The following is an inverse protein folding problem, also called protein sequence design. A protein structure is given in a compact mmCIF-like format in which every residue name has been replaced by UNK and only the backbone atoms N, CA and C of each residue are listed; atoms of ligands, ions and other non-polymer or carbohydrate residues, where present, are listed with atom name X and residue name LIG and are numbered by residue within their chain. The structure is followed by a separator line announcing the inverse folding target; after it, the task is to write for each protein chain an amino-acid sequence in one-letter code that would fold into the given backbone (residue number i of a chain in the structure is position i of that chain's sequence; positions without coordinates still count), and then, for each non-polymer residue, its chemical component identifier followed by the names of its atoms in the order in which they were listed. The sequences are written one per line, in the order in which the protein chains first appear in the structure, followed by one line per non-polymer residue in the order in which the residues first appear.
data_IF_187928164517
#
_entry.id   IF_187928164517
#
_cell.length_a   1.000
_cell.length_b   1.000
_cell.length_c   1.000
_cell.angle_alpha   90.00
_cell.angle_beta   90.00
_cell.angle_gamma   90.00
#
_symmetry.space_group_name_H-M   'P 1'
#
loop_
_entity.id
_entity.type
_entity.pdbx_description
1 polymer ?
#
# COMPACT_ATOMS: atom_id res chain seq x y z
N UNK A 1 -1.62 -14.13 12.41
CA UNK A 1 -2.14 -13.68 11.58
C UNK A 1 -2.89 -14.31 10.34
N UNK A 2 -4.10 -15.07 10.08
CA UNK A 2 -4.66 -15.62 9.62
C UNK A 2 -4.98 -14.35 8.00
N UNK A 3 -3.88 -14.52 7.36
CA UNK A 3 -4.64 -13.76 5.92
C UNK A 3 -4.27 -15.22 5.28
N UNK A 4 -6.17 -15.16 4.94
CA UNK A 4 -6.43 -16.38 4.20
C UNK A 4 -5.67 -16.54 2.76
N UNK A 5 -4.85 -15.51 2.40
CA UNK A 5 -4.13 -15.42 0.52
C UNK A 5 -5.43 -16.23 -0.51
N UNK A 6 -6.15 -16.06 0.04
CA UNK A 6 -7.48 -16.00 -0.79
C UNK A 6 -7.90 -15.19 -2.04
N UNK A 7 -8.60 -15.41 -3.66
CA UNK A 7 -8.89 -14.37 -4.32
C UNK A 7 -10.43 -14.80 -4.12
N UNK A 8 -10.87 -13.53 -3.91
CA UNK A 8 -12.33 -13.61 -4.71
C UNK A 8 -12.47 -12.94 -5.31
N UNK A 9 -13.79 -13.58 -6.15
CA UNK A 9 -13.92 -13.06 -7.47
C UNK A 9 -15.68 -12.70 -7.25
N UNK A 10 -15.99 -11.39 -7.50
CA UNK A 10 -17.27 -10.93 -7.38
C UNK A 10 -18.07 -9.43 -8.20
N UNK A 11 -18.76 -8.95 -7.53
CA UNK A 11 -19.54 -8.06 -8.26
C UNK A 11 -19.71 -7.00 -6.76
N UNK A 12 -19.17 -5.47 -7.38
CA UNK A 12 -19.45 -4.31 -6.24
C UNK A 12 -19.81 -3.28 -6.91
N UNK A 13 -21.03 -3.09 -6.40
CA UNK A 13 -21.51 -1.85 -7.12
C UNK A 13 -21.84 -1.96 -8.77
N UNK A 14 -22.04 -3.07 -8.93
CA UNK A 14 -22.47 -3.20 -10.33
C UNK A 14 -21.16 -3.32 -11.31
N UNK A 15 -19.94 -3.49 -10.84
CA UNK A 15 -19.12 -3.88 -11.48
C UNK A 15 -18.04 -5.21 -10.88
N UNK A 16 -17.51 -5.93 -11.99
CA UNK A 16 -16.97 -7.19 -11.63
C UNK A 16 -15.46 -6.78 -10.88
N UNK A 17 -15.43 -7.21 -9.98
CA UNK A 17 -14.05 -7.13 -9.00
C UNK A 17 -13.48 -8.54 -8.64
N UNK A 18 -11.88 -8.20 -8.44
CA UNK A 18 -10.56 -9.06 -8.00
C UNK A 18 -10.62 -8.87 -6.54
N UNK A 19 -10.60 -9.73 -5.48
CA UNK A 19 -10.33 -9.19 -3.77
C UNK A 19 -9.58 -10.06 -3.66
N UNK A 20 -8.22 -9.59 -3.66
CA UNK A 20 -7.03 -10.74 -3.09
C UNK A 20 -7.35 -9.58 -0.93
N UNK A 21 -7.48 -11.10 -0.22
CA UNK A 21 -7.64 -11.37 1.20
C UNK A 21 -6.33 -11.31 1.46
N UNK A 22 -5.12 -10.90 1.24
CA UNK A 22 -3.68 -10.77 2.29
C UNK A 22 -2.61 -10.34 0.86
N UNK A 23 -1.58 -10.04 1.25
CA UNK A 23 -0.55 -9.96 0.35
C UNK A 23 0.50 -10.71 0.62
N UNK A 24 1.46 -11.46 -0.44
CA UNK A 24 3.17 -11.42 0.22
C UNK A 24 3.87 -10.63 0.38
N UNK A 25 4.60 -10.19 1.37
CA UNK A 25 5.88 -9.92 1.60
C UNK A 25 6.97 -10.42 1.72
N UNK A 26 7.71 -9.76 1.36
CA UNK A 26 9.29 -9.81 0.96
C UNK A 26 10.04 -9.58 1.97
N UNK A 27 9.22 -9.20 3.22
CA UNK A 27 9.88 -9.92 4.68
C UNK A 27 9.77 -11.22 4.90
N UNK A 28 8.98 -11.83 4.55
CA UNK A 28 8.44 -13.30 4.61
C UNK A 28 9.30 -14.23 3.67
N UNK A 29 10.58 -13.64 3.09
CA UNK A 29 11.46 -14.18 2.29
C UNK A 29 10.87 -14.34 0.97
N UNK A 30 9.90 -14.00 0.36
CA UNK A 30 9.64 -13.97 -0.82
C UNK A 30 10.30 -12.86 -1.78
N UNK A 31 10.93 -13.07 -3.10
CA UNK A 31 11.43 -12.34 -3.56
C UNK A 31 10.25 -10.79 -4.20
N UNK A 32 11.25 -10.16 -4.59
CA UNK A 32 10.26 -8.66 -5.14
C UNK A 32 9.22 -9.43 -6.23
N UNK A 33 9.56 -9.69 -7.26
CA UNK A 33 8.64 -10.66 -8.64
C UNK A 33 7.89 -11.58 -7.65
N UNK A 34 7.97 -11.89 -6.73
CA UNK A 34 6.74 -12.88 -6.35
C UNK A 34 5.93 -12.44 -5.54
N UNK A 35 6.03 -11.19 -4.85
CA UNK A 35 5.64 -10.24 -3.78
C UNK A 35 3.99 -9.65 -4.96
N UNK A 36 4.78 -9.35 -6.06
CA UNK A 36 4.08 -8.47 -7.22
C UNK A 36 2.75 -9.52 -7.83
N UNK A 37 2.79 -10.91 -7.67
CA UNK A 37 2.39 -11.84 -8.74
C UNK A 37 0.93 -11.59 -8.49
N UNK A 38 0.28 -10.97 -7.81
CA UNK A 38 -1.55 -10.94 -7.38
C UNK A 38 -1.94 -9.65 -8.50
N UNK A 39 -0.73 -8.85 -8.82
CA UNK A 39 -1.51 -7.80 -9.83
C UNK A 39 -1.46 -7.97 -11.40
N UNK A 40 -0.06 -9.05 -11.27
CA UNK A 40 0.08 -9.26 -12.67
C UNK A 40 -1.36 -10.94 -13.06
N UNK A 41 -1.75 -11.34 -11.92
CA UNK A 41 -2.70 -12.09 -12.16
C UNK A 41 -4.28 -11.28 -12.58
N UNK A 42 -4.45 -9.84 -11.85
CA UNK A 42 -5.17 -9.07 -12.09
C UNK A 42 -5.12 -8.99 -13.56
N UNK A 43 -3.82 -8.07 -13.61
CA UNK A 43 -3.83 -7.25 -15.02
C UNK A 43 -4.25 -8.80 -15.95
N UNK A 44 -3.80 -10.07 -15.73
CA UNK A 44 -4.35 -11.26 -17.36
C UNK A 44 -5.92 -11.21 -17.09
N UNK A 45 -6.19 -11.36 -16.07
CA UNK A 45 -7.79 -11.55 -15.73
C UNK A 45 -8.46 -10.50 -15.78
N UNK A 46 -7.57 -9.01 -16.48
CA UNK A 46 -8.65 -7.98 -17.34
C UNK A 46 -8.84 -6.93 -16.69
N UNK A 47 -8.30 -6.83 -15.16
CA UNK A 47 -8.50 -5.79 -14.36
C UNK A 47 -7.35 -4.70 -15.33
N UNK A 48 -8.24 -3.72 -14.81
CA UNK A 48 -7.82 -2.08 -15.76
C UNK A 48 -7.00 -1.31 -14.04
N UNK A 49 -7.35 -1.31 -13.17
CA UNK A 49 -6.92 -0.40 -12.07
C UNK A 49 -6.82 -1.67 -10.29
N UNK A 50 -5.68 -1.19 -9.80
CA UNK A 50 -5.61 -2.15 -8.55
C UNK A 50 -6.48 -0.77 -7.34
N UNK A 51 -6.86 -0.89 -6.19
CA UNK A 51 -6.42 -0.06 -5.45
C UNK A 51 -6.65 -1.50 -3.95
N UNK A 52 -5.02 -0.86 -3.92
CA UNK A 52 -4.32 -1.40 -2.46
C UNK A 52 -4.60 -0.73 -1.27
N UNK A 53 -5.09 -2.00 -0.12
CA UNK A 53 -4.81 -1.06 1.05
C UNK A 53 -3.70 -1.77 2.01
N UNK A 54 -3.64 -0.94 3.04
CA UNK A 54 -2.15 -1.13 4.11
C UNK A 54 -2.60 -0.68 5.29
N UNK A 55 -1.79 -1.29 6.19
CA UNK A 55 -1.89 -0.83 7.45
C UNK A 55 0.36 -0.03 7.60
N UNK A 56 0.22 1.53 8.20
CA UNK A 56 1.18 2.12 8.00
C UNK A 56 1.25 2.61 9.37
N UNK A 57 2.86 3.25 9.48
CA UNK A 57 3.10 4.00 11.08
C UNK A 57 2.89 5.26 10.29
N UNK A 58 2.45 6.41 11.23
CA UNK A 58 2.43 7.55 11.03
C UNK A 58 3.75 8.34 11.17
N UNK A 59 4.51 8.77 10.32
CA UNK A 59 5.51 9.99 9.82
C UNK A 59 5.32 11.41 10.28
N UNK A 60 4.05 11.66 9.91
CA UNK A 60 3.93 13.15 10.14
C UNK A 60 3.47 13.33 11.10
N UNK A 61 3.63 14.51 11.87
CA UNK A 61 2.76 14.25 13.22
C UNK A 61 1.55 15.07 13.40
N UNK A 62 1.13 15.60 12.10
CA UNK A 62 -0.39 15.77 12.65
C UNK A 62 -1.41 14.15 11.87
N UNK A 63 -1.10 13.47 11.75
CA UNK A 63 -1.76 12.53 11.67
C UNK A 63 -1.69 11.22 13.03
N UNK A 64 -2.38 10.58 13.12
CA UNK A 64 -3.26 10.53 14.84
C UNK A 64 -3.62 8.53 14.03
N UNK A 65 -3.47 7.37 14.94
CA UNK A 65 -4.19 6.36 14.26
C UNK A 65 -5.47 6.43 14.46
N UNK A 66 -5.74 6.05 13.23
CA UNK A 66 -7.14 5.45 13.03
C UNK A 66 -7.35 6.79 11.36
N UNK A 67 -6.26 7.66 11.33
CA UNK A 67 -6.32 8.40 9.87
C UNK A 67 -6.22 7.53 8.73
N UNK A 68 -6.89 7.72 7.42
CA UNK A 68 -6.85 7.20 6.47
C UNK A 68 -6.47 8.72 4.95
N UNK A 69 -5.27 7.50 5.01
CA UNK A 69 -4.30 8.75 3.93
C UNK A 69 -4.32 8.31 3.00
N UNK A 70 -4.80 8.64 1.39
CA UNK A 70 -4.86 8.79 0.29
C UNK A 70 -3.50 8.35 -0.14
N UNK A 71 -2.22 7.75 -0.50
CA UNK A 71 -1.16 7.52 -1.07
C UNK A 71 -1.40 8.45 -2.31
N UNK A 72 -0.52 9.53 -2.38
CA UNK A 72 0.07 10.15 -3.44
C UNK A 72 1.11 10.17 -4.45
N UNK A 73 2.17 9.61 -3.94
CA UNK A 73 3.26 9.44 -4.15
C UNK A 73 4.03 8.52 -3.03
N UNK A 74 5.59 8.35 -3.50
CA UNK A 74 6.66 6.68 -2.88
C UNK A 74 7.79 7.05 -2.66
N UNK A 75 8.23 6.65 -1.95
CA UNK A 75 9.36 6.46 -1.36
C UNK A 75 10.19 5.30 -1.44
N UNK A 76 10.78 4.38 -2.62
CA UNK A 76 11.22 3.43 -2.22
C UNK A 76 12.44 2.51 -1.80
N UNK A 77 12.72 2.56 -0.36
CA UNK A 77 13.83 2.57 0.61
C UNK A 77 13.81 0.94 0.77
N UNK A 78 13.11 0.26 0.26
CA UNK A 78 12.77 -1.28 0.18
C UNK A 78 13.94 -1.89 -0.57
N UNK A 79 15.17 -1.01 -0.94
CA UNK A 79 16.07 -1.80 -2.20
C UNK A 79 16.31 -2.94 -2.81
N UNK A 80 14.75 -3.20 -3.15
CA UNK A 80 14.38 -4.01 -4.23
C UNK A 80 13.41 -3.26 -5.09
N UNK A 81 13.36 -4.05 -6.41
CA UNK A 81 12.82 -3.70 -7.55
C UNK A 81 11.68 -5.00 -8.14
N UNK A 82 10.96 -5.14 -8.17
CA UNK A 82 10.18 -6.23 -8.49
C UNK A 82 10.46 -6.22 -10.63
N UNK A 83 10.95 -5.25 -11.03
CA UNK A 83 11.46 -5.08 -12.77
C UNK A 83 13.23 -5.07 -12.61
N UNK A 84 13.71 -5.79 -11.97
CA UNK A 84 14.82 -6.06 -11.94
C UNK A 84 15.14 -7.55 -12.54
N UNK A 85 16.22 -7.99 -13.42
CA UNK A 85 16.21 -9.00 -14.38
C UNK A 85 15.20 -8.92 -15.85
N UNK A 86 14.91 -10.08 -15.90
CA UNK A 86 14.28 -10.31 -17.39
C UNK A 86 12.93 -9.65 -17.48
N UNK A 87 12.77 -8.77 -18.65
CA UNK A 87 11.29 -7.92 -18.74
C UNK A 87 10.14 -9.01 -19.02
N UNK A 88 9.27 -9.10 -18.28
CA UNK A 88 8.41 -10.19 -18.59
C UNK A 88 7.77 -9.43 -19.38
N UNK A 89 6.69 -10.37 -20.50
CA UNK A 89 6.11 -9.82 -21.67
C UNK A 89 5.02 -9.15 -21.57
N UNK A 90 4.80 -8.07 -21.90
CA UNK A 90 3.83 -7.00 -22.20
C UNK A 90 4.30 -6.00 -21.33
N UNK A 91 5.71 -5.68 -20.28
CA UNK A 91 5.82 -5.58 -19.39
C UNK A 91 6.76 -3.66 -20.25
N UNK A 92 6.55 -2.75 -19.81
CA UNK A 92 7.54 -1.93 -19.61
C UNK A 92 8.67 -1.71 -19.36
N UNK A 93 9.70 -1.76 -20.05
CA UNK A 93 11.37 -1.69 -18.73
C UNK A 93 11.70 -0.76 -18.06
N UNK A 94 11.23 0.27 -18.82
CA UNK A 94 11.53 1.46 -17.47
C UNK A 94 9.77 2.31 -17.41
N UNK A 95 8.97 1.73 -16.92
CA UNK A 95 7.88 2.28 -16.60
C UNK A 95 8.31 4.37 -16.19
N UNK A 96 7.29 5.13 -16.90
CA UNK A 96 7.07 6.34 -16.30
C UNK A 96 6.35 6.25 -14.66
N UNK A 97 7.32 6.94 -13.76
CA UNK A 97 6.63 7.09 -12.07
C UNK A 97 5.89 8.13 -11.83
N UNK A 98 5.98 9.12 -12.78
CA UNK A 98 5.24 11.00 -12.17
C UNK A 98 4.31 10.47 -11.68
N UNK A 99 3.20 9.72 -11.76
CA UNK A 99 2.11 9.47 -11.69
C UNK A 99 2.05 7.75 -11.44
N UNK A 100 2.71 7.31 -10.33
CA UNK A 100 2.50 6.15 -10.37
C UNK A 100 1.50 5.97 -9.45
N UNK A 101 1.21 6.76 -8.65
CA UNK A 101 -0.91 6.66 -7.98
C UNK A 101 -1.33 7.32 -9.04
N UNK A 102 -2.43 7.12 -9.30
CA UNK A 102 -3.32 7.65 -10.34
C UNK A 102 -4.04 9.15 -9.91
N UNK A 103 -3.86 9.85 -10.61
CA UNK A 103 -4.10 11.60 -10.02
C UNK A 103 -6.06 11.27 -10.40
N UNK A 104 -6.65 10.73 -10.97
CA UNK A 104 -8.22 10.30 -11.28
C UNK A 104 -8.47 8.58 -10.03
N UNK A 105 -7.55 8.09 -10.03
CA UNK A 105 -8.39 6.97 -8.81
C UNK A 105 -8.11 7.94 -7.38
N UNK A 106 -7.31 8.70 -6.98
CA UNK A 106 -7.35 9.06 -5.98
C UNK A 106 -8.04 10.33 -6.18
N UNK A 107 -8.55 11.32 -7.04
CA UNK A 107 -9.40 12.06 -6.64
C UNK A 107 -11.03 11.46 -6.04
N UNK A 108 -11.25 10.14 -7.47
CA UNK A 108 -12.38 9.28 -6.83
C UNK A 108 -12.32 9.04 -5.29
N UNK A 109 -11.05 8.36 -4.29
CA UNK A 109 -11.15 7.72 -3.09
C UNK A 109 -11.47 9.35 -2.75
N UNK A 110 -11.08 10.28 -2.94
CA UNK A 110 -11.09 11.87 -1.94
C UNK A 110 -13.05 11.91 -2.38
N UNK A 111 -13.45 12.02 -3.35
CA UNK A 111 -15.10 12.19 -2.99
C UNK A 111 -15.66 10.95 -2.74
N UNK A 112 -15.18 10.11 -2.90
CA UNK A 112 -16.01 9.04 -2.21
C UNK A 112 -16.24 8.99 -0.25
N UNK A 113 -14.48 9.32 -0.04
CA UNK A 113 -14.58 9.65 1.31
C UNK A 113 -15.69 10.92 1.76
N UNK A 114 -15.12 12.10 1.22
CA UNK A 114 -16.59 12.99 1.35
C UNK A 114 -17.89 12.81 1.13
N UNK A 115 -18.44 12.11 0.61
CA UNK A 115 -19.71 11.37 0.36
C UNK A 115 -19.54 10.59 1.33
N UNK A 116 -19.00 10.02 1.92
CA UNK A 116 -19.40 8.87 3.14
C UNK A 116 -19.15 9.64 4.60
N UNK A 117 -18.76 10.96 4.29
CA UNK A 117 -18.37 11.74 5.94
C UNK A 117 -17.34 11.14 6.17
N UNK A 118 -16.16 10.53 5.74
CA UNK A 118 -15.22 9.46 6.17
C UNK A 118 -14.09 10.87 6.16
N UNK A 119 -13.48 11.56 6.92
CA UNK A 119 -12.57 12.30 6.80
C UNK A 119 -11.06 11.61 6.08
N UNK A 120 -10.30 11.85 5.02
CA UNK A 120 -8.88 10.95 4.77
C UNK A 120 -7.76 12.21 4.61
N UNK A 121 -6.91 12.35 5.14
CA UNK A 121 -5.35 12.89 4.12
C UNK A 121 -4.63 11.72 2.95
N UNK A 122 -3.90 13.06 2.75
CA UNK A 122 -3.13 12.84 1.49
C UNK A 122 -1.74 12.59 2.23
N UNK A 123 -0.88 11.80 1.25
CA UNK A 123 0.75 11.90 1.88
C UNK A 123 1.10 10.90 0.92
N UNK A 124 2.96 10.52 1.34
CA UNK A 124 3.70 10.41 0.58
C UNK A 124 4.19 8.84 1.27
N UNK A 125 3.96 7.84 0.69
CA UNK A 125 4.28 6.18 1.36
C UNK A 125 6.22 5.93 1.44
N UNK A 126 6.63 5.58 1.95
CA UNK A 126 7.93 5.30 2.14
C UNK A 126 7.47 3.26 2.18
N UNK A 127 8.11 2.89 1.30
CA UNK A 127 8.53 1.33 1.45
C UNK A 127 9.90 1.16 1.79
N UNK A 128 9.46 0.24 3.13
CA UNK A 128 11.06 -0.18 3.51
C UNK A 128 10.62 -2.05 3.46
N UNK A 129 12.09 -2.65 3.76
CA UNK A 129 12.03 -4.32 3.67
C UNK A 129 11.12 -4.62 4.95
N UNK A 130 11.53 -4.16 5.79
CA UNK A 130 11.29 -4.94 7.38
C UNK A 130 12.46 -6.44 7.03
N UNK A 131 11.85 -6.99 8.24
CA UNK A 131 10.61 -6.83 8.62
C UNK A 131 11.28 -5.97 10.27
N UNK A 132 12.12 -5.75 10.49
CA UNK A 132 11.95 -4.51 12.18
C UNK A 132 11.61 -3.04 11.71
N UNK A 133 10.52 -2.79 12.95
CA UNK A 133 10.35 -1.15 12.73
C UNK A 133 11.66 -0.19 12.65
N UNK A 134 11.41 0.79 12.13
CA UNK A 134 12.20 1.53 12.23
C UNK A 134 12.69 2.22 13.52
N UNK A 135 14.15 2.22 13.60
CA UNK A 135 14.49 3.65 15.07
C UNK A 135 13.95 4.69 14.90
N UNK A 136 14.19 5.46 16.23
CA UNK A 136 13.89 6.75 15.87
C UNK A 136 15.01 7.77 15.32
N UNK A 137 16.38 7.20 14.76
CA UNK A 137 16.77 8.03 14.07
C UNK A 137 16.65 8.03 12.46
N UNK A 138 16.25 6.39 12.44
CA UNK A 138 15.11 6.75 10.75
C UNK A 138 14.13 7.07 10.73
N UNK A 139 13.02 6.93 11.58
CA UNK A 139 11.83 8.08 11.32
C UNK A 139 12.66 9.44 11.31
N UNK A 140 13.07 10.35 11.88
CA UNK A 140 13.79 11.58 11.59
C UNK A 140 14.65 11.75 10.20
N UNK A 141 15.06 10.39 9.69
CA UNK A 141 15.59 10.38 8.59
C UNK A 141 14.36 10.52 7.28
N UNK A 142 13.70 9.81 7.63
CA UNK A 142 12.29 9.28 6.44
C UNK A 142 11.14 10.59 6.44
N UNK A 143 11.16 11.28 7.86
CA UNK A 143 10.65 12.75 7.46
C UNK A 143 11.01 13.89 7.08
N UNK A 144 12.23 13.58 7.10
CA UNK A 144 13.34 14.94 6.45
C UNK A 144 13.11 14.41 4.71
N UNK A 145 13.08 13.28 4.50
CA UNK A 145 13.15 13.09 2.72
C UNK A 145 11.50 13.19 2.68
N UNK A 146 10.42 13.67 3.36
CA UNK A 146 9.00 14.18 2.68
C UNK A 146 8.32 12.41 2.97
N UNK A 147 8.75 12.03 3.62
CA UNK A 147 7.69 10.60 3.52
C UNK A 147 6.64 10.75 5.21
N UNK A 148 5.02 10.56 4.68
CA UNK A 148 4.12 11.18 5.55
C UNK A 148 3.81 9.72 6.38
N UNK A 149 4.03 8.44 6.03
CA UNK A 149 3.91 7.23 5.92
C UNK A 149 4.55 6.12 5.85
N UNK A 150 5.03 5.13 6.73
CA UNK A 150 5.72 4.36 6.31
C UNK A 150 5.26 2.73 6.04
N UNK A 151 5.42 1.71 6.15
CA UNK A 151 5.20 0.49 5.90
C UNK A 151 6.19 -0.48 5.00
N UNK A 152 5.33 -1.54 4.64
CA UNK A 152 6.38 -3.22 4.12
C UNK A 152 5.97 -3.84 3.04
N UNK A 153 5.22 -2.71 2.37
CA UNK A 153 4.66 -2.79 1.22
C UNK A 153 4.26 -2.24 0.29
N UNK A 154 3.25 -2.42 -0.72
CA UNK A 154 2.71 -1.50 -2.05
C UNK A 154 3.83 -0.93 -2.89
N UNK A 155 4.75 -0.30 -2.33
CA UNK A 155 5.19 0.23 -3.46
C UNK A 155 5.78 -0.35 -4.67
N UNK A 156 6.18 -1.83 -4.14
CA UNK A 156 6.35 -3.27 -5.48
C UNK A 156 5.10 -3.08 -6.56
N UNK A 157 4.40 -3.21 -6.03
CA UNK A 157 2.79 -3.38 -6.54
C UNK A 157 2.59 -2.07 -7.50
N UNK A 158 2.75 -1.30 -6.90
CA UNK A 158 2.67 0.54 -7.81
C UNK A 158 3.52 0.06 -8.84
N UNK A 159 4.75 -0.31 -8.86
CA UNK A 159 6.17 -0.30 -9.69
C UNK A 159 5.66 -1.45 -10.56
N UNK A 160 5.15 -2.32 -10.29
CA UNK A 160 4.95 -3.37 -11.31
C UNK A 160 3.33 -2.77 -12.17
N UNK A 161 2.38 -2.49 -11.34
CA UNK A 161 1.11 -1.25 -12.28
C UNK A 161 1.55 -0.03 -12.77
N UNK A 162 2.60 0.26 -13.17
CA UNK A 162 3.38 1.08 -14.16
C UNK A 162 3.21 0.58 -14.95
N UNK A 163 4.27 -0.58 -14.97
CA UNK A 163 4.95 -1.22 -15.92
C UNK A 163 3.72 -2.11 -17.24
N UNK A 164 2.86 -2.54 -16.66
CA UNK A 164 2.12 -2.97 -17.07
C UNK A 164 1.15 -2.38 -17.63
N UNK A 165 0.89 -1.03 -17.54
CA UNK A 165 0.57 0.05 -18.17
C UNK A 165 -1.15 0.23 -17.13
N UNK A 166 -1.01 -0.71 -16.01
CA UNK A 166 -2.67 -0.29 -15.23
C UNK A 166 -2.22 1.04 -14.52
N UNK A 167 -3.89 1.80 -13.73
CA UNK A 167 -3.75 2.70 -13.01
C UNK A 167 -4.03 1.89 -11.40
N UNK A 168 -3.29 2.20 -10.59
CA UNK A 168 -2.80 2.14 -9.08
C UNK A 168 -3.26 3.53 -7.95
N UNK A 169 -3.65 2.84 -7.15
CA UNK A 169 -4.40 3.73 -6.12
C UNK A 169 -4.16 2.84 -4.51
N UNK A 170 -3.47 3.61 -3.75
CA UNK A 170 -3.74 3.35 -2.28
C UNK A 170 -4.31 4.16 -1.07
N UNK A 171 -4.84 3.53 -0.18
CA UNK A 171 -5.05 4.01 1.38
C UNK A 171 -4.34 3.34 1.97
N UNK A 172 -3.76 4.09 2.90
CA UNK A 172 -2.99 3.56 4.48
C UNK A 172 -3.69 3.91 5.91
N UNK A 173 -4.07 3.03 6.32
CA UNK A 173 -4.80 3.52 7.78
C UNK A 173 -3.32 3.56 8.47
N UNK A 174 -3.32 4.63 9.17
CA UNK A 174 -1.97 4.94 10.47
C UNK A 174 -2.49 4.30 11.77
N UNK A 175 -1.95 2.86 12.08
CA UNK A 175 -2.20 2.25 12.95
C UNK A 175 -1.72 2.72 14.32
N UNK A 176 -0.18 3.71 14.40
CA UNK A 176 0.78 3.64 15.62
C UNK A 176 0.88 5.39 14.72
N UNK A 177 1.94 5.68 15.72
CA UNK A 177 2.54 6.75 15.12
C UNK A 177 4.27 6.16 15.21
N UNK A 178 5.20 6.58 14.40
CA UNK A 178 6.38 5.80 14.31
C UNK A 178 7.08 6.04 15.32
N UNK A 179 8.08 5.09 15.01
CA UNK A 179 9.07 5.41 16.32
C UNK A 179 9.75 5.97 16.96
N UNK A 180 9.57 6.34 18.50
CA UNK A 180 10.27 7.83 18.85
C UNK A 180 9.49 8.86 18.79
N UNK A 181 8.22 8.69 17.89
CA UNK A 181 7.13 9.54 18.12
C UNK A 181 5.95 10.07 19.23
N UNK A 182 6.07 8.57 19.85
CA UNK A 182 5.46 8.47 21.27
C UNK A 182 5.96 7.69 21.91
N UNK A 183 5.96 7.84 23.34
CA UNK A 183 6.72 6.92 24.45
C UNK A 183 6.14 5.72 24.74
N UNK A 184 5.19 5.38 23.65
CA UNK A 184 4.80 3.64 23.56
C UNK A 184 5.22 2.79 22.85
N UNK A 185 5.53 1.65 23.54
CA UNK A 185 6.53 0.74 22.12
C UNK A 185 5.20 0.58 21.15
N UNK A 186 5.76 -0.13 19.72
CA UNK A 186 5.31 -0.34 18.81
C UNK A 186 4.78 -1.76 19.14
N UNK A 187 3.71 -1.87 19.06
CA UNK A 187 3.37 -3.60 19.55
C UNK A 187 2.54 -4.31 17.70
N UNK A 188 2.92 -4.94 17.25
CA UNK A 188 2.34 -5.95 16.47
C UNK A 188 0.61 -6.11 16.67
N UNK A 189 0.35 -6.17 17.47
CA UNK A 189 -1.43 -6.71 17.85
C UNK A 189 -2.18 -5.55 17.70
N UNK A 190 -1.65 -4.21 17.57
CA UNK A 190 -2.70 -3.27 17.20
C UNK A 190 -3.07 -2.72 15.81
N UNK A 191 -2.10 -3.63 14.87
CA UNK A 191 -2.04 -3.26 13.38
C UNK A 191 -2.84 -4.74 12.87
N UNK A 192 -2.95 -5.63 13.47
CA UNK A 192 -4.02 -6.73 13.35
C UNK A 192 -5.48 -6.84 13.96
N UNK A 193 -5.50 -6.41 14.85
CA UNK A 193 -6.65 -5.98 15.43
C UNK A 193 -8.15 -5.17 14.93
N UNK A 194 -7.13 -3.83 14.36
CA UNK A 194 -8.17 -3.03 13.40
C UNK A 194 -8.28 -2.98 12.43
N UNK A 195 -7.04 -4.26 11.46
CA UNK A 195 -7.50 -4.59 9.85
C UNK A 195 -8.59 -5.47 9.81
N UNK A 196 -8.81 -6.69 11.17
CA UNK A 196 -9.57 -7.47 11.19
C UNK A 196 -10.98 -6.57 11.50
N UNK A 197 -11.12 -5.73 11.78
CA UNK A 197 -12.61 -5.09 11.89
C UNK A 197 -12.99 -4.30 10.78
N UNK A 198 -11.94 -3.89 9.78
CA UNK A 198 -12.12 -3.05 8.51
C UNK A 198 -12.21 -4.19 7.50
N UNK A 199 -12.10 -5.57 7.61
CA UNK A 199 -12.46 -6.73 6.72
C UNK A 199 -13.94 -7.16 6.80
N UNK A 200 -14.69 -6.98 7.92
CA UNK A 200 -16.24 -7.07 8.81
C UNK A 200 -17.38 -6.72 7.63
N UNK A 201 -16.71 -5.64 6.94
CA UNK A 201 -17.90 -4.57 6.54
C UNK A 201 -17.84 -5.23 4.51
N UNK A 202 -17.07 -5.77 4.03
CA UNK A 202 -17.76 -6.25 2.83
C UNK A 202 -17.81 -7.62 2.73
N UNK A 203 -19.38 -8.36 3.41
CA UNK A 203 -19.75 -9.48 3.58
C UNK A 203 -21.03 -9.28 2.57
#
# INVERSE_FOLDING_TARGET
LFRSGRLHVGTLGGREVLVLAGRFHMYEGHPARASVFPVRVAHALGARAVLATNAAGGLNPAYTPGDLVVVTDQINLSAQNPLIGVVEPGDLRFPDMSAAYSPRLCAHLRAAASDAGVPVREGTYVGLLGPTYETPAEVRMLQRLGADVTGMSTVAEAIVAAALGIEFAAVSLVTNPAAGLSDAPIRQDRKSTRLNSSHEWIS
#
